data_IF_803963007760
#
_entry.id   IF_803963007760
#
_cell.length_a   1.000
_cell.length_b   1.000
_cell.length_c   1.000
_cell.angle_alpha   90.00
_cell.angle_beta   90.00
_cell.angle_gamma   90.00
#
_symmetry.space_group_name_H-M   'P 1'
#
loop_
_entity.id
_entity.type
_entity.pdbx_description
1 polymer ?
#
# COMPACT_ATOMS: atom_id res chain seq x y z
N UNK A 1 24.78 -39.00 -30.73
CA UNK A 1 24.61 -38.96 -28.83
C UNK A 1 23.50 -37.96 -28.47
N UNK A 2 21.80 -38.18 -28.90
CA UNK A 2 21.12 -37.06 -28.90
C UNK A 2 20.88 -36.42 -27.42
N UNK A 3 21.25 -35.57 -27.23
CA UNK A 3 20.90 -35.07 -25.79
C UNK A 3 19.39 -34.55 -25.91
N UNK A 4 18.57 -35.83 -24.61
CA UNK A 4 17.46 -35.41 -24.14
C UNK A 4 17.56 -33.74 -24.00
N UNK A 5 16.65 -33.08 -24.90
CA UNK A 5 16.12 -31.74 -24.43
C UNK A 5 15.18 -32.14 -23.66
N UNK A 6 15.88 -31.83 -22.34
CA UNK A 6 14.53 -31.70 -20.85
C UNK A 6 13.50 -31.04 -21.43
N UNK A 7 12.45 -31.65 -21.38
CA UNK A 7 10.73 -31.04 -21.57
C UNK A 7 11.18 -29.62 -21.03
N UNK A 8 10.89 -28.10 -21.90
CA UNK A 8 11.10 -27.11 -21.26
C UNK A 8 10.14 -27.29 -20.38
N UNK A 9 10.45 -26.47 -19.31
CA UNK A 9 9.52 -26.80 -17.66
C UNK A 9 8.14 -25.58 -18.21
N UNK A 10 7.10 -25.87 -17.92
CA UNK A 10 5.97 -24.85 -18.52
C UNK A 10 6.14 -23.63 -17.99
N UNK A 11 5.81 -22.88 -19.01
CA UNK A 11 6.02 -21.35 -18.09
C UNK A 11 5.72 -21.30 -16.56
N UNK A 12 6.01 -20.80 -15.67
CA UNK A 12 5.83 -20.65 -14.35
C UNK A 12 4.58 -19.57 -14.92
N UNK A 13 3.99 -19.75 -13.90
CA UNK A 13 2.41 -19.33 -14.31
C UNK A 13 3.01 -17.81 -14.16
N UNK A 14 2.70 -16.86 -15.22
CA UNK A 14 3.19 -15.61 -15.17
C UNK A 14 2.44 -14.87 -13.96
N UNK A 15 3.04 -14.62 -13.09
CA UNK A 15 2.49 -13.77 -11.49
C UNK A 15 1.96 -12.58 -12.52
N UNK A 16 0.75 -12.36 -12.34
CA UNK A 16 -0.13 -10.89 -13.29
C UNK A 16 0.29 -10.10 -12.41
N UNK A 17 2.07 -9.42 -12.58
CA UNK A 17 1.77 -7.70 -12.39
C UNK A 17 0.97 -7.48 -11.75
N UNK A 18 0.08 -7.11 -10.65
CA UNK A 18 -0.70 -6.53 -10.07
C UNK A 18 -0.51 -5.09 -10.21
N UNK A 19 -1.37 -4.67 -11.21
CA UNK A 19 -1.47 -2.99 -11.52
C UNK A 19 -2.74 -2.26 -10.68
N UNK A 20 -2.76 -1.38 -10.18
CA UNK A 20 -3.65 -0.75 -9.44
C UNK A 20 -3.04 0.66 -9.33
N UNK A 21 -4.46 1.38 -9.92
CA UNK A 21 -4.11 3.06 -9.52
C UNK A 21 -4.58 2.82 -8.08
N UNK A 22 -3.84 4.55 -7.51
CA UNK A 22 -4.42 4.97 -6.18
C UNK A 22 -5.62 4.81 -6.08
N UNK A 23 -6.63 5.40 -7.01
CA UNK A 23 -7.86 4.95 -6.70
C UNK A 23 -8.49 3.54 -6.45
N UNK A 24 -7.95 2.83 -6.90
CA UNK A 24 -8.00 1.22 -6.78
C UNK A 24 -7.87 0.95 -5.44
N UNK A 25 -6.41 1.32 -4.78
CA UNK A 25 -6.30 0.82 -3.49
C UNK A 25 -7.08 1.87 -2.75
N UNK A 26 -7.48 3.10 -2.74
CA UNK A 26 -8.61 3.82 -2.09
C UNK A 26 -10.11 2.88 -1.72
N UNK A 27 -10.16 2.23 -3.04
CA UNK A 27 -11.65 1.62 -3.09
C UNK A 27 -11.42 0.53 -2.28
N UNK A 28 -10.33 -0.97 -2.30
CA UNK A 28 -10.21 -1.60 -1.80
C UNK A 28 -9.99 -1.22 -0.42
N UNK A 29 -9.21 -0.47 0.44
CA UNK A 29 -9.23 -0.03 1.70
C UNK A 29 -10.66 0.48 2.16
N UNK A 30 -11.14 1.09 1.62
CA UNK A 30 -12.98 1.55 1.70
C UNK A 30 -13.60 0.28 2.06
N UNK A 31 -13.55 -0.02 1.16
CA UNK A 31 -14.43 -1.49 1.61
C UNK A 31 -14.13 -2.82 2.66
N UNK A 32 -12.68 -2.72 3.16
CA UNK A 32 -12.35 -3.55 4.12
C UNK A 32 -12.47 -2.69 5.34
N UNK A 33 -12.68 -1.50 5.16
CA UNK A 33 -12.58 -0.80 6.66
C UNK A 33 -13.66 -0.80 7.05
N UNK A 34 -14.86 -0.45 6.12
CA UNK A 34 -16.09 -0.35 6.48
C UNK A 34 -16.78 -1.47 6.88
N UNK A 35 -16.06 -2.95 6.66
CA UNK A 35 -16.53 -3.86 6.65
C UNK A 35 -16.21 -4.29 8.09
N UNK A 36 -15.13 -3.51 8.39
CA UNK A 36 -14.50 -3.80 9.87
C UNK A 36 -15.02 -2.63 10.90
N UNK A 37 -16.10 -2.11 10.65
CA UNK A 37 -17.15 -1.04 11.14
C UNK A 37 -16.43 0.43 11.13
N UNK A 38 -15.16 0.72 10.49
CA UNK A 38 -14.92 2.42 10.62
C UNK A 38 -15.83 2.84 9.90
N UNK A 39 -16.05 4.50 9.91
CA UNK A 39 -16.53 4.98 8.99
C UNK A 39 -15.20 5.87 7.82
N UNK A 40 -15.51 6.03 6.94
CA UNK A 40 -14.50 6.52 5.99
C UNK A 40 -14.87 7.44 5.15
N UNK A 41 -13.68 8.29 5.31
CA UNK A 41 -13.47 9.77 4.48
C UNK A 41 -12.65 9.35 3.34
N UNK A 42 -12.79 9.43 2.35
CA UNK A 42 -11.60 9.11 0.92
C UNK A 42 -11.66 10.37 -0.29
N UNK A 43 -10.32 11.27 -0.08
CA UNK A 43 -10.62 11.80 -1.22
C UNK A 43 -9.44 11.27 -2.99
N UNK A 44 -10.70 11.76 -3.28
CA UNK A 44 -10.66 10.97 -4.76
C UNK A 44 -9.98 11.10 -5.64
N UNK A 45 -9.01 10.70 -6.75
CA UNK A 45 -8.64 11.61 -7.48
C UNK A 45 -7.65 12.60 -7.41
N UNK A 46 -7.90 13.93 -7.72
CA UNK A 46 -6.91 14.87 -7.58
C UNK A 46 -7.08 15.90 -5.94
N UNK A 47 -8.31 15.10 -5.75
CA UNK A 47 -8.57 16.33 -4.34
C UNK A 47 -7.97 15.98 -3.42
N UNK A 48 -7.35 17.73 -2.91
CA UNK A 48 -6.62 17.61 -1.86
C UNK A 48 -7.10 17.13 -0.65
N UNK A 49 -6.02 16.94 0.73
CA UNK A 49 -6.30 16.35 1.68
C UNK A 49 -6.05 14.86 1.91
N UNK A 50 -5.95 14.43 3.08
CA UNK A 50 -5.67 13.34 3.50
C UNK A 50 -6.11 11.93 2.42
N UNK A 51 -5.67 11.11 1.81
CA UNK A 51 -6.09 10.71 1.27
C UNK A 51 -7.29 9.49 1.67
N UNK A 52 -6.92 9.28 3.56
CA UNK A 52 -7.80 8.45 3.72
C UNK A 52 -7.97 8.31 5.28
N UNK A 53 -8.58 8.74 5.75
CA UNK A 53 -9.27 9.05 7.28
C UNK A 53 -10.45 8.17 7.39
N UNK A 54 -10.22 6.87 8.34
CA UNK A 54 -11.16 6.22 9.36
C UNK A 54 -11.38 6.49 10.81
N UNK A 55 -12.75 6.67 10.87
CA UNK A 55 -12.90 6.95 12.40
C UNK A 55 -14.07 5.36 12.79
N UNK A 56 -13.44 5.11 14.13
CA UNK A 56 -14.57 4.30 14.64
C UNK A 56 -14.39 4.23 16.61
N UNK A 57 -15.27 5.19 16.71
CA UNK A 57 -15.30 5.58 18.47
C UNK A 57 -14.36 6.78 18.93
N UNK A 58 -14.08 6.64 19.63
CA UNK A 58 -12.61 7.30 19.72
C UNK A 58 -11.16 7.51 18.70
N UNK A 59 -11.05 6.04 17.69
CA UNK A 59 -10.02 5.35 17.35
C UNK A 59 -10.19 6.24 15.55
N UNK A 60 -8.84 6.88 15.55
CA UNK A 60 -8.68 7.80 14.08
C UNK A 60 -7.75 6.86 13.34
N UNK A 61 -7.07 6.43 11.78
CA UNK A 61 -6.73 6.17 11.88
C UNK A 61 -6.42 6.85 9.90
N UNK A 62 -5.16 7.06 9.51
CA UNK A 62 -5.10 8.17 8.61
C UNK A 62 -3.83 7.47 7.98
N UNK A 63 -4.56 7.01 6.39
CA UNK A 63 -3.70 6.60 5.23
C UNK A 63 -3.37 7.20 4.38
N UNK A 64 -2.31 7.25 3.81
CA UNK A 64 -2.03 7.80 2.53
C UNK A 64 -1.45 6.52 1.43
N UNK A 65 -2.03 7.09 0.26
CA UNK A 65 -2.08 5.93 -0.47
C UNK A 65 -1.37 6.26 -1.47
N UNK A 66 -0.40 5.22 -2.69
CA UNK A 66 0.03 5.42 -3.94
C UNK A 66 -0.26 4.13 -4.61
N UNK A 67 -0.84 4.41 -6.14
CA UNK A 67 -0.43 3.06 -7.08
C UNK A 67 0.80 2.73 -7.63
N UNK A 68 0.44 1.45 -8.44
CA UNK A 68 1.56 0.95 -9.02
C UNK A 68 2.04 1.96 -10.05
N UNK A 69 1.69 2.65 -10.13
CA UNK A 69 2.67 3.83 -11.36
C UNK A 69 2.73 3.06 -13.14
N UNK A 70 3.21 3.36 -13.86
CA UNK A 70 3.14 3.33 -15.38
C UNK A 70 4.26 2.15 -15.36
N UNK A 71 5.12 2.81 -14.60
CA UNK A 71 6.72 2.70 -14.91
C UNK A 71 7.36 2.04 -13.25
N UNK A 72 8.53 0.47 -13.53
CA UNK A 72 8.73 0.08 -12.44
C UNK A 72 9.67 1.54 -11.53
N UNK A 73 10.79 2.13 -12.14
CA UNK A 73 11.23 3.18 -11.72
C UNK A 73 10.71 4.25 -10.90
N UNK A 74 9.17 4.45 -11.08
CA UNK A 74 8.31 5.43 -10.65
C UNK A 74 8.22 5.31 -8.94
N UNK A 75 7.97 3.56 -9.04
CA UNK A 75 7.88 3.27 -7.65
C UNK A 75 8.95 3.44 -6.35
N UNK A 76 9.73 4.19 -6.66
CA UNK A 76 10.79 4.54 -5.91
C UNK A 76 10.44 5.71 -5.53
N UNK A 77 10.13 6.80 -6.69
CA UNK A 77 9.92 7.56 -6.56
C UNK A 77 8.19 8.02 -5.63
N UNK A 78 7.45 7.10 -5.55
CA UNK A 78 5.91 7.03 -4.95
C UNK A 78 6.24 7.09 -3.75
N UNK A 79 7.22 5.85 -3.55
CA UNK A 79 7.34 5.28 -1.83
C UNK A 79 7.86 6.78 -1.28
N UNK A 80 9.09 7.44 -1.83
CA UNK A 80 10.04 8.16 -0.84
C UNK A 80 8.47 9.19 -0.53
N UNK A 81 7.35 9.53 -2.40
CA UNK A 81 6.28 10.91 -1.86
C UNK A 81 5.35 10.46 -1.02
N UNK A 82 4.75 9.14 -0.71
CA UNK A 82 3.72 9.17 -0.04
C UNK A 82 4.28 9.15 1.79
N UNK A 83 5.65 8.31 1.89
CA UNK A 83 6.46 8.57 3.09
C UNK A 83 6.35 9.91 3.75
N UNK A 84 6.87 10.89 3.01
CA UNK A 84 7.14 12.38 3.40
C UNK A 84 5.61 12.72 3.20
N UNK A 85 4.48 12.41 2.24
CA UNK A 85 3.65 13.07 2.48
C UNK A 85 2.56 12.30 4.12
N UNK A 86 2.97 11.27 4.69
CA UNK A 86 2.36 10.68 5.94
C UNK A 86 2.96 12.08 6.52
N UNK A 87 3.88 11.86 6.61
CA UNK A 87 5.41 12.99 7.99
C UNK A 87 4.33 13.95 7.81
N UNK A 88 3.70 14.49 6.76
CA UNK A 88 3.21 16.08 6.96
C UNK A 88 1.58 15.82 7.69
N UNK A 89 1.41 14.24 7.37
CA UNK A 89 -0.12 14.59 8.36
C UNK A 89 0.30 13.95 9.76
N UNK A 90 1.07 13.74 9.85
CA UNK A 90 0.86 13.34 11.55
C UNK A 90 0.89 14.45 12.31
N UNK A 91 0.08 14.78 12.60
CA UNK A 91 0.00 16.23 13.24
C UNK A 91 -1.13 15.64 14.52
N UNK A 92 -2.00 14.37 15.13
CA UNK A 92 -2.47 14.13 15.70
C UNK A 92 -1.92 12.76 16.38
N UNK A 93 -1.01 12.98 17.66
CA UNK A 93 -0.40 11.41 18.38
C UNK A 93 -1.44 10.46 18.49
N UNK A 94 -2.60 10.41 18.66
CA UNK A 94 -3.54 9.43 19.01
C UNK A 94 -4.12 8.89 18.14
N UNK A 95 -3.83 8.90 16.57
CA UNK A 95 -4.05 8.82 15.54
C UNK A 95 -2.96 7.64 14.69
N UNK A 96 -3.73 6.65 14.35
CA UNK A 96 -2.90 5.34 13.83
C UNK A 96 -2.47 5.92 12.57
N UNK A 97 -1.06 5.90 12.12
CA UNK A 97 -1.04 6.13 10.78
C UNK A 97 -0.13 5.05 9.63
N UNK A 98 -0.43 5.15 8.22
CA UNK A 98 -0.26 3.85 7.86
C UNK A 98 -0.27 4.52 6.18
N UNK A 99 0.92 3.66 5.27
CA UNK A 99 1.01 3.90 4.15
C UNK A 99 0.72 2.58 3.21
N UNK A 100 -0.43 3.06 2.05
CA UNK A 100 -0.52 2.12 1.36
C UNK A 100 0.04 1.63 0.06
N UNK A 101 -0.19 0.53 -0.33
CA UNK A 101 0.61 0.37 -1.74
C UNK A 101 -0.48 -1.00 -2.17
N UNK A 102 0.14 -0.87 -3.88
CA UNK A 102 -0.67 -2.74 -4.06
C UNK A 102 0.77 -3.22 -3.94
N UNK A 103 0.28 -4.58 -3.47
CA UNK A 103 0.85 -5.75 -3.00
C UNK A 103 2.24 -6.04 -4.31
N UNK A 104 3.28 -4.97 -4.60
CA UNK A 104 4.29 -5.81 -5.28
C UNK A 104 5.68 -5.83 -4.77
N UNK A 105 6.31 -7.05 -5.65
CA UNK A 105 7.51 -6.69 -4.56
C UNK A 105 8.52 -6.00 -3.89
N UNK A 106 8.06 -5.01 -5.34
CA UNK A 106 9.05 -3.36 -5.11
C UNK A 106 8.91 -2.72 -3.56
N UNK A 107 7.24 -2.93 -3.65
CA UNK A 107 6.95 -1.97 -2.48
C UNK A 107 7.08 -3.10 -1.25
N UNK A 108 6.65 -4.09 -1.20
CA UNK A 108 7.49 -4.77 -0.31
C UNK A 108 8.68 -4.76 0.35
N UNK A 109 9.70 -5.09 -0.53
CA UNK A 109 10.81 -4.53 -0.13
C UNK A 109 11.33 -3.09 0.48
N UNK A 110 10.47 -2.16 -0.16
CA UNK A 110 10.99 -0.79 0.13
C UNK A 110 10.58 -0.46 1.33
N UNK A 111 9.56 -1.04 1.68
CA UNK A 111 9.17 -1.13 3.30
C UNK A 111 10.15 -2.28 4.30
N UNK A 112 9.77 -3.33 3.27
CA UNK A 112 11.48 -3.89 4.71
C UNK A 112 12.57 -2.97 4.38
N UNK A 113 13.00 -2.41 3.63
CA UNK A 113 14.56 -1.44 3.51
C UNK A 113 14.37 -0.40 4.50
N UNK A 114 13.29 0.32 4.57
CA UNK A 114 12.98 1.50 5.84
C UNK A 114 13.37 1.12 7.27
N UNK A 115 14.05 1.68 7.71
CA UNK A 115 14.88 1.51 9.11
C UNK A 115 13.88 0.95 10.06
N UNK A 116 13.79 -0.26 10.95
CA UNK A 116 12.97 -0.30 12.16
C UNK A 116 12.96 0.92 13.54
N UNK A 117 13.81 1.38 13.50
CA UNK A 117 13.80 2.48 14.41
C UNK A 117 12.61 3.44 13.62
N UNK A 118 12.46 4.04 12.60
CA UNK A 118 11.71 4.58 11.89
C UNK A 118 9.88 4.50 11.95
N UNK A 119 10.04 3.19 11.80
CA UNK A 119 8.76 2.20 11.96
C UNK A 119 7.74 2.95 13.60
N UNK A 120 9.11 2.00 14.25
CA UNK A 120 8.64 1.44 15.43
C UNK A 120 8.43 3.39 16.12
N UNK A 121 9.52 4.08 16.17
CA UNK A 121 9.56 5.62 16.69
C UNK A 121 8.04 6.00 16.06
N UNK A 122 7.47 5.93 15.40
CA UNK A 122 6.48 7.01 14.32
C UNK A 122 5.20 5.65 14.38
N UNK A 123 5.87 4.75 14.85
CA UNK A 123 4.26 3.58 14.72
C UNK A 123 3.53 3.92 13.43
N UNK A 124 4.09 3.37 12.32
CA UNK A 124 3.99 3.16 11.22
C UNK A 124 3.66 1.81 10.85
N UNK A 125 2.68 1.80 9.85
CA UNK A 125 2.63 0.64 9.36
C UNK A 125 2.08 0.29 7.82
N UNK A 126 2.08 -0.57 7.16
CA UNK A 126 2.09 -0.32 5.70
C UNK A 126 0.64 -1.39 5.40
N UNK A 127 0.03 -1.52 4.19
CA UNK A 127 -1.00 -2.08 4.48
C UNK A 127 -1.09 -2.12 2.29
N UNK A 128 -0.73 -3.35 2.00
CA UNK A 128 -0.77 -4.22 1.18
C UNK A 128 -1.86 -4.84 0.30
N UNK A 129 -2.39 -3.83 -0.32
CA UNK A 129 -3.59 -4.02 -1.47
C UNK A 129 -3.21 -5.60 -2.32
N UNK A 130 -3.84 -6.34 -2.50
CA UNK A 130 -3.73 -7.26 -3.54
C UNK A 130 -4.96 -7.07 -4.90
N UNK A 131 -4.95 -7.93 -6.24
CA UNK A 131 -5.83 -7.10 -6.92
C UNK A 131 -7.21 -7.79 -6.77
N UNK A 132 -7.46 -8.75 -5.62
CA UNK A 132 -8.20 -9.50 -5.94
C UNK A 132 -9.65 -8.63 -4.19
N UNK A 133 -8.52 -7.06 -4.08
CA UNK A 133 -9.16 -6.62 -2.96
C UNK A 133 -8.50 -6.75 -1.62
N UNK A 134 -7.80 -7.76 -1.45
CA UNK A 134 -7.98 -8.53 -0.14
C UNK A 134 -6.61 -7.01 0.63
N UNK A 135 -6.57 -7.22 1.65
CA UNK A 135 -5.61 -5.89 2.50
C UNK A 135 -4.66 -6.93 3.84
N UNK A 136 -3.54 -7.01 3.79
CA UNK A 136 -2.13 -7.12 4.68
C UNK A 136 -1.95 -6.09 4.92
N UNK A 137 -1.52 -5.77 6.11
CA UNK A 137 -1.14 -4.87 7.54
C UNK A 137 0.02 -5.13 7.88
N UNK A 138 1.30 -4.82 7.61
CA UNK A 138 2.56 -5.28 8.25
C UNK A 138 3.08 -4.35 8.63
N UNK A 139 3.65 -4.25 10.07
CA UNK A 139 4.00 -3.35 11.08
C UNK A 139 5.62 -3.34 10.73
#
# INVERSE_FOLDING_TARGET
MLRKTSPAEPPKPQQKSVVLSEDQVKSALKAKLETDGWTVEVAWGRERGIDIVALRGPERWVIECKGTGSIPPMQNNYFVGVVGELLQRMSDERAKHSIAFPDVPKFRRLWTELPTMVKERLKLTALFVSDDGSVVEIA
#
